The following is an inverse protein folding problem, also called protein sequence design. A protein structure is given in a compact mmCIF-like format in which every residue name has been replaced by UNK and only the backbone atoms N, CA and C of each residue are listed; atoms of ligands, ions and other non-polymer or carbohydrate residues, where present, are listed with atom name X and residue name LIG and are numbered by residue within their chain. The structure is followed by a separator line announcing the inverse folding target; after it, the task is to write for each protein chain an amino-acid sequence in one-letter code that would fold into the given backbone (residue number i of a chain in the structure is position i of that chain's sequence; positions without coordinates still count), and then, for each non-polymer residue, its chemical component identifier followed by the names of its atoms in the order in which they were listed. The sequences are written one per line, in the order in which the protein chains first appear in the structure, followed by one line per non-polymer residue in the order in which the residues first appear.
data_IF_396144998221
#
_entry.id   IF_396144998221
#
_cell.length_a   1.000
_cell.length_b   1.000
_cell.length_c   1.000
_cell.angle_alpha   90.00
_cell.angle_beta   90.00
_cell.angle_gamma   90.00
#
_symmetry.space_group_name_H-M   'P 1'
#
loop_
_entity.id
_entity.type
_entity.pdbx_description
1 polymer ?
#
# COMPACT_ATOMS: atom_id res chain seq x y z
N UNK A 1 -14.35 79.85 21.58
CA UNK A 1 -15.55 80.20 21.12
C UNK A 1 -15.56 80.22 19.34
N UNK A 2 -16.42 79.93 18.64
CA UNK A 2 -16.57 79.63 17.63
C UNK A 2 -15.84 80.36 16.44
N UNK A 3 -15.51 79.66 15.34
CA UNK A 3 -15.81 80.39 13.91
C UNK A 3 -15.97 79.01 13.38
N UNK A 4 -17.09 78.61 12.00
CA UNK A 4 -17.70 78.29 11.27
C UNK A 4 -17.27 78.40 9.75
N UNK A 5 -17.05 77.09 9.15
CA UNK A 5 -17.73 77.49 7.37
C UNK A 5 -17.30 76.27 6.74
N UNK A 6 -18.23 75.71 6.56
CA UNK A 6 -18.79 75.23 5.35
C UNK A 6 -18.44 73.77 4.45
N UNK A 7 -19.08 72.63 4.51
CA UNK A 7 -20.12 72.13 3.13
C UNK A 7 -19.60 71.93 1.95
N UNK A 8 -19.75 70.98 1.32
CA UNK A 8 -20.97 69.74 0.83
C UNK A 8 -20.63 68.57 0.14
N UNK A 9 -21.11 67.56 -0.42
CA UNK A 9 -21.32 66.54 0.22
C UNK A 9 -21.15 65.50 -1.68
N UNK A 10 -20.74 63.82 -0.98
CA UNK A 10 -21.25 62.65 -1.74
C UNK A 10 -21.58 61.63 -1.26
N UNK A 11 -22.29 60.97 -2.10
CA UNK A 11 -23.46 59.69 -1.54
C UNK A 11 -22.80 58.53 -2.05
N UNK A 12 -23.54 57.64 -0.80
CA UNK A 12 -23.53 56.31 -1.54
C UNK A 12 -22.82 55.12 -0.88
N UNK A 13 -23.64 54.24 0.08
CA UNK A 13 -23.44 53.03 0.60
C UNK A 13 -22.91 51.87 -0.58
N UNK A 14 -22.43 51.36 -0.24
CA UNK A 14 -22.22 49.77 -1.29
C UNK A 14 -21.74 49.12 -0.12
N UNK A 15 -22.76 48.22 0.31
CA UNK A 15 -22.63 46.96 1.00
C UNK A 15 -22.41 45.83 0.25
N UNK A 16 -20.95 45.06 0.80
CA UNK A 16 -20.84 43.80 0.32
C UNK A 16 -19.52 43.44 1.08
N UNK A 17 -20.02 42.59 2.30
CA UNK A 17 -19.76 41.19 2.59
C UNK A 17 -18.09 41.21 2.81
N UNK A 18 -17.50 40.99 3.86
CA UNK A 18 -16.87 39.91 4.43
C UNK A 18 -16.50 38.69 4.12
N UNK A 19 -15.04 38.33 4.13
CA UNK A 19 -14.40 37.21 3.90
C UNK A 19 -12.59 37.61 4.43
N UNK A 20 -12.54 38.01 5.38
CA UNK A 20 -11.38 38.00 6.31
C UNK A 20 -10.64 36.91 6.50
N UNK A 21 -9.70 37.16 5.60
CA UNK A 21 -8.31 36.17 6.07
C UNK A 21 -7.73 35.37 7.16
N UNK A 22 -8.07 34.13 7.68
CA UNK A 22 -7.42 33.69 8.97
C UNK A 22 -6.53 32.86 8.49
N UNK A 23 -5.56 33.65 8.58
CA UNK A 23 -4.00 33.17 8.76
C UNK A 23 -3.71 32.62 10.16
N UNK A 24 -4.12 31.84 10.95
CA UNK A 24 -3.86 31.14 12.00
C UNK A 24 -1.89 30.67 12.16
N UNK A 25 -1.49 31.99 12.58
CA UNK A 25 -0.13 31.50 12.89
C UNK A 25 -0.28 30.11 13.97
N UNK A 26 -0.05 29.07 13.49
CA UNK A 26 0.65 28.15 14.32
C UNK A 26 2.07 27.99 15.09
N UNK A 27 1.61 28.49 16.49
CA UNK A 27 3.19 28.57 16.84
C UNK A 27 4.30 27.59 16.65
N UNK A 28 5.51 28.25 15.88
CA UNK A 28 6.64 27.01 16.37
C UNK A 28 6.81 26.93 17.31
N UNK A 29 6.94 25.27 17.81
CA UNK A 29 7.75 24.59 19.07
C UNK A 29 8.62 23.69 18.17
N UNK A 30 10.09 23.74 19.17
CA UNK A 30 11.53 23.22 18.91
C UNK A 30 11.42 21.60 18.49
N UNK A 31 11.92 21.59 17.43
CA UNK A 31 12.59 20.03 16.73
C UNK A 31 12.26 20.15 15.30
N UNK A 32 13.11 21.05 15.15
CA UNK A 32 13.19 21.41 12.82
C UNK A 32 14.04 20.14 12.32
N UNK A 33 13.42 18.83 12.54
CA UNK A 33 14.26 18.30 11.43
C UNK A 33 12.48 17.72 11.14
N UNK A 34 12.40 18.88 9.94
CA UNK A 34 11.04 18.99 8.64
C UNK A 34 12.01 17.71 7.99
N UNK A 35 11.61 17.08 8.06
CA UNK A 35 11.55 15.92 6.60
C UNK A 35 10.48 16.32 5.31
N UNK A 36 11.10 17.09 4.50
CA UNK A 36 10.03 17.83 3.47
C UNK A 36 9.62 16.47 3.01
N UNK A 37 8.50 16.68 3.36
CA UNK A 37 7.35 15.57 2.52
C UNK A 37 7.02 16.33 1.10
N UNK A 38 7.48 15.34 0.02
CA UNK A 38 7.50 15.89 -1.31
C UNK A 38 6.30 15.39 -2.10
N UNK A 39 5.68 16.01 -2.96
CA UNK A 39 4.46 15.30 -3.69
C UNK A 39 4.47 14.02 -4.20
N UNK A 40 5.93 13.02 -4.32
CA UNK A 40 6.21 12.09 -4.72
C UNK A 40 5.57 10.85 -3.35
N UNK A 41 6.13 11.36 -2.18
CA UNK A 41 5.76 10.92 -1.01
C UNK A 41 3.65 10.92 -0.98
N UNK A 42 3.43 12.00 -1.25
CA UNK A 42 2.12 11.74 -0.72
C UNK A 42 1.29 11.26 -2.27
N UNK A 43 1.66 11.21 -4.09
CA UNK A 43 1.38 10.55 -4.53
C UNK A 43 1.63 8.65 -3.95
N UNK A 44 2.42 8.41 -3.69
CA UNK A 44 2.64 6.95 -2.77
C UNK A 44 1.43 6.90 -2.21
N UNK A 45 1.61 7.71 -1.00
CA UNK A 45 0.16 6.89 -0.29
C UNK A 45 -1.32 7.17 -0.61
N UNK A 46 -1.30 7.70 -1.87
CA UNK A 46 -2.38 8.14 -2.34
C UNK A 46 -3.22 6.65 -3.24
N UNK A 47 -1.56 5.89 -4.08
CA UNK A 47 -1.82 4.86 -4.80
C UNK A 47 -2.03 3.92 -3.33
N UNK A 48 -1.56 4.15 -1.81
CA UNK A 48 -1.65 2.99 -1.00
C UNK A 48 -3.09 3.01 -0.18
N UNK A 49 -3.54 3.95 -0.60
CA UNK A 49 -5.19 4.57 -0.16
C UNK A 49 -6.07 3.63 -1.39
N UNK A 50 -5.79 3.81 -2.60
CA UNK A 50 -6.22 3.13 -3.86
C UNK A 50 -6.13 1.49 -3.50
N UNK A 51 -4.93 1.31 -3.17
CA UNK A 51 -5.05 -0.27 -3.55
C UNK A 51 -5.38 -0.79 -2.02
N UNK A 52 -5.58 -0.20 -1.09
CA UNK A 52 -5.96 -0.41 -0.01
C UNK A 52 -7.65 -0.94 0.37
N UNK A 53 -8.44 0.24 -0.43
CA UNK A 53 -10.02 0.38 -0.79
C UNK A 53 -10.11 -0.74 -1.63
N UNK A 54 -9.60 -0.70 -2.93
CA UNK A 54 -9.84 -1.60 -4.14
C UNK A 54 -9.77 -3.29 -3.32
N UNK A 55 -9.42 -3.33 -2.71
CA UNK A 55 -8.61 -4.89 -2.59
C UNK A 55 -9.86 -5.19 -1.06
N UNK A 56 -10.48 -6.66 -1.66
CA UNK A 56 -11.31 -7.57 -0.57
C UNK A 56 -10.61 -8.15 0.35
N UNK A 57 -9.52 -8.61 0.74
CA UNK A 57 -8.91 -9.02 2.03
C UNK A 57 -8.43 -8.05 2.51
N UNK A 58 -8.22 -6.59 2.55
CA UNK A 58 -8.04 -5.44 2.69
C UNK A 58 -9.63 -4.55 4.25
N UNK A 59 -10.25 -4.91 3.05
CA UNK A 59 -11.72 -5.01 3.57
C UNK A 59 -11.87 -6.10 4.66
N UNK A 60 -11.80 -7.17 4.40
CA UNK A 60 -12.00 -8.58 5.52
C UNK A 60 -10.76 -7.85 6.55
N UNK A 61 -10.15 -7.73 6.82
CA UNK A 61 -8.97 -7.05 7.66
C UNK A 61 -10.05 -6.12 8.27
N UNK A 62 -10.41 -5.47 7.96
CA UNK A 62 -11.25 -3.68 8.97
C UNK A 62 -12.10 -4.80 9.35
N UNK A 63 -13.19 -5.36 8.65
CA UNK A 63 -13.85 -5.73 9.33
C UNK A 63 -13.93 -6.76 10.99
N UNK A 64 -13.17 -7.95 10.40
CA UNK A 64 -12.61 -8.93 11.50
C UNK A 64 -12.14 -8.25 12.74
N UNK A 65 -11.18 -6.98 12.68
CA UNK A 65 -10.77 -6.12 13.28
C UNK A 65 -11.71 -5.63 14.57
N UNK A 66 -10.94 -5.36 16.23
CA UNK A 66 -11.49 -4.66 16.65
C UNK A 66 -11.05 -3.34 16.74
N UNK A 67 -12.23 -2.56 17.34
CA UNK A 67 -12.57 -1.13 17.36
C UNK A 67 -11.12 -0.14 17.26
N UNK A 68 -10.23 -0.69 18.06
CA UNK A 68 -9.08 -0.01 18.45
C UNK A 68 -7.62 -0.91 17.32
N UNK A 69 -8.00 -1.76 16.94
CA UNK A 69 -6.78 -2.15 16.33
C UNK A 69 -5.86 -0.87 15.02
N UNK A 70 -4.83 -1.22 14.51
CA UNK A 70 -4.65 -0.47 13.77
C UNK A 70 -5.34 -0.10 12.71
N UNK A 71 -5.83 -1.35 12.12
CA UNK A 71 -6.28 -1.67 10.97
C UNK A 71 -7.67 -0.73 10.90
N UNK A 72 -8.30 -0.50 11.57
CA UNK A 72 -9.68 0.61 11.57
C UNK A 72 -8.91 1.93 12.08
N UNK A 73 -7.81 2.51 12.27
CA UNK A 73 -7.65 3.80 12.31
C UNK A 73 -6.73 4.49 10.94
N UNK A 74 -7.71 4.75 10.54
CA UNK A 74 -6.32 5.41 9.06
C UNK A 74 -5.63 6.99 9.15
N UNK A 75 -5.79 7.25 10.07
CA UNK A 75 -4.53 8.35 10.55
C UNK A 75 -3.04 7.24 11.10
N UNK A 76 -3.60 6.11 11.48
CA UNK A 76 -2.53 5.15 11.95
C UNK A 76 -2.00 4.43 10.99
N UNK A 77 -2.33 4.12 9.99
CA UNK A 77 -2.16 3.30 8.82
C UNK A 77 -1.28 4.41 7.88
N UNK A 78 -1.68 5.54 7.39
CA UNK A 78 -1.23 6.49 6.74
C UNK A 78 0.19 6.44 7.24
N UNK A 79 0.39 7.28 8.53
CA UNK A 79 1.57 7.50 9.43
C UNK A 79 2.72 6.65 9.29
N UNK A 80 2.07 5.18 9.46
CA UNK A 80 3.00 4.04 9.41
C UNK A 80 3.71 3.77 7.48
N UNK A 81 2.40 4.04 7.24
CA UNK A 81 3.30 3.83 5.57
C UNK A 81 4.06 4.91 5.14
N UNK A 82 3.80 6.51 5.57
CA UNK A 82 4.65 7.71 5.08
C UNK A 82 6.06 7.43 6.19
N UNK A 83 6.48 6.63 7.55
CA UNK A 83 6.68 6.38 7.88
C UNK A 83 8.46 5.18 7.34
N UNK A 84 7.37 4.11 7.00
CA UNK A 84 8.28 3.17 5.96
C UNK A 84 8.57 3.87 4.69
N UNK A 85 8.13 4.96 4.04
CA UNK A 85 8.57 5.45 2.70
C UNK A 85 9.75 6.13 3.16
N UNK A 86 10.23 6.91 4.39
CA UNK A 86 11.14 7.86 4.90
C UNK A 86 12.83 7.34 4.62
N UNK A 87 12.28 5.95 4.53
CA UNK A 87 13.25 4.26 4.83
C UNK A 87 13.55 3.95 3.36
N UNK A 88 12.40 3.45 2.34
CA UNK A 88 12.37 2.88 1.66
C UNK A 88 11.38 4.16 0.45
N UNK A 89 12.40 4.88 0.24
CA UNK A 89 11.96 6.43 -0.62
C UNK A 89 11.84 5.91 -2.08
N UNK A 90 10.75 6.71 -2.71
CA UNK A 90 9.81 6.44 -3.88
C UNK A 90 10.89 7.96 -4.82
N UNK A 91 10.36 7.53 -6.47
CA UNK A 91 11.59 8.72 -7.04
C UNK A 91 10.65 9.70 -7.16
N UNK A 92 10.32 10.60 -7.88
CA UNK A 92 9.77 11.53 -8.48
C UNK A 92 8.00 11.80 -9.23
N UNK A 93 8.56 10.38 -9.82
CA UNK A 93 6.77 9.81 -9.92
C UNK A 93 5.98 9.06 -8.57
N UNK A 94 6.59 8.93 -7.57
CA UNK A 94 6.14 8.34 -6.78
C UNK A 94 5.97 6.71 -7.13
N UNK A 95 7.02 6.12 -7.72
CA UNK A 95 7.15 4.84 -7.91
C UNK A 95 8.43 4.33 -6.73
N UNK A 96 8.83 3.13 -6.85
CA UNK A 96 9.96 2.33 -6.27
C UNK A 96 11.31 3.31 -6.57
N UNK A 97 12.09 3.80 -5.76
CA UNK A 97 13.39 3.70 -5.77
C UNK A 97 14.47 2.96 -6.16
N UNK A 98 15.72 3.28 -6.09
CA UNK A 98 16.84 2.46 -5.96
C UNK A 98 16.58 0.89 -5.69
N UNK A 99 16.45 1.08 -4.51
CA UNK A 99 15.97 -0.03 -3.50
C UNK A 99 14.65 -1.19 -4.17
N UNK A 100 13.84 -0.71 -5.31
CA UNK A 100 12.73 -1.36 -5.75
C UNK A 100 11.71 -2.05 -4.84
N UNK A 101 11.48 -1.84 -3.83
CA UNK A 101 10.07 -2.36 -3.11
C UNK A 101 9.04 -1.36 -2.76
N UNK A 102 8.06 -1.32 -3.94
CA UNK A 102 7.15 -0.39 -3.27
C UNK A 102 6.36 -0.59 -2.43
N UNK A 103 6.68 -0.01 -1.28
CA UNK A 103 5.64 -0.02 0.33
C UNK A 103 4.04 0.11 -0.08
N UNK A 104 3.70 1.06 -0.85
CA UNK A 104 2.27 0.55 -0.94
C UNK A 104 1.80 0.02 -1.50
N UNK A 105 2.51 -0.81 -2.55
CA UNK A 105 1.50 -2.09 -2.97
C UNK A 105 1.98 -3.36 -2.15
N UNK A 106 2.97 -3.45 -1.31
CA UNK A 106 3.49 -4.75 -0.61
C UNK A 106 2.48 -4.62 0.86
N UNK A 107 2.41 -3.14 1.46
CA UNK A 107 1.47 -3.48 2.49
C UNK A 107 -0.20 -3.06 2.15
N UNK A 108 -0.30 -3.19 0.91
CA UNK A 108 -1.70 -3.68 0.60
C UNK A 108 -2.20 -4.94 0.12
N UNK A 109 -1.02 -5.22 -0.58
CA UNK A 109 -1.21 -7.11 -1.02
C UNK A 109 -0.94 -7.72 0.71
N UNK A 110 0.03 -7.77 1.71
CA UNK A 110 -0.14 -8.16 2.71
C UNK A 110 -0.26 -6.85 4.08
N UNK A 111 -1.30 -6.71 4.19
CA UNK A 111 -1.39 -5.89 5.69
C UNK A 111 -0.69 -6.25 6.79
N UNK A 112 -0.66 -7.14 7.20
CA UNK A 112 0.13 -7.77 8.44
C UNK A 112 1.17 -7.18 8.63
N UNK A 113 2.27 -6.85 7.24
CA UNK A 113 3.26 -5.81 7.30
C UNK A 113 3.12 -4.84 7.80
N UNK A 114 1.87 -3.94 8.40
CA UNK A 114 1.43 -2.80 8.72
C UNK A 114 1.82 -3.08 10.50
N UNK A 115 1.77 -4.25 10.68
CA UNK A 115 1.98 -4.25 12.31
C UNK A 115 3.15 -4.55 12.75
N UNK A 116 4.14 -4.59 11.95
CA UNK A 116 5.35 -4.77 12.23
C UNK A 116 6.37 -3.10 12.71
N UNK A 117 7.19 -3.31 13.69
CA UNK A 117 7.69 -2.06 13.57
C UNK A 117 8.74 -1.48 12.20
N UNK A 118 8.90 -0.50 12.22
CA UNK A 118 9.72 -0.12 11.18
C UNK A 118 10.93 -0.84 11.02
N UNK A 119 11.55 -1.03 12.24
CA UNK A 119 13.16 -1.12 12.49
C UNK A 119 13.07 -2.89 11.71
N UNK A 120 11.98 -3.49 12.43
CA UNK A 120 12.11 -5.20 12.45
C UNK A 120 11.30 -5.24 10.79
N UNK A 121 10.49 -3.77 10.21
CA UNK A 121 10.46 -4.10 8.34
C UNK A 121 11.73 -4.05 7.88
N UNK A 122 12.51 -3.53 7.96
CA UNK A 122 13.92 -3.72 7.34
C UNK A 122 14.72 -4.87 7.82
N UNK A 123 14.69 -5.02 8.95
CA UNK A 123 15.08 -6.44 9.32
C UNK A 123 14.94 -7.61 8.40
N UNK A 124 13.12 -7.70 8.28
CA UNK A 124 12.84 -8.63 7.56
C UNK A 124 13.15 -8.64 6.19
N UNK A 125 13.11 -7.48 5.07
CA UNK A 125 13.72 -7.01 4.26
C UNK A 125 14.84 -7.75 3.85
N UNK A 126 16.23 -7.52 4.81
CA UNK A 126 17.68 -7.61 4.83
C UNK A 126 17.75 -9.00 4.87
N UNK A 127 16.84 -9.83 5.63
CA UNK A 127 16.75 -11.07 6.45
C UNK A 127 16.35 -11.77 4.50
N UNK A 128 15.33 -11.11 4.36
CA UNK A 128 15.12 -12.22 3.21
C UNK A 128 16.22 -12.21 1.93
N UNK A 129 16.33 -11.07 1.82
CA UNK A 129 17.88 -10.81 0.77
C UNK A 129 18.99 -11.50 0.92
N UNK A 130 19.08 -11.84 2.38
CA UNK A 130 20.05 -12.60 2.76
C UNK A 130 19.94 -14.23 2.39
N UNK A 131 18.58 -14.50 2.74
CA UNK A 131 18.13 -15.93 2.55
C UNK A 131 17.69 -16.66 1.68
N UNK A 132 17.53 -15.40 0.52
CA UNK A 132 17.37 -15.87 -0.73
C UNK A 132 18.15 -14.79 -2.16
N UNK A 133 19.62 -15.83 -2.10
CA UNK A 133 20.34 -14.66 -3.09
C UNK A 133 19.72 -14.52 -4.31
N UNK A 134 19.93 -13.24 -4.84
CA UNK A 134 19.68 -12.32 -5.59
C UNK A 134 18.12 -11.63 -6.08
N UNK A 135 17.39 -11.67 -4.47
CA UNK A 135 16.04 -11.06 -4.42
C UNK A 135 16.24 -9.51 -4.77
N UNK A 136 15.30 -9.08 -5.51
CA UNK A 136 15.37 -7.70 -5.61
C UNK A 136 13.88 -6.80 -5.13
N UNK A 137 13.96 -5.67 -4.57
CA UNK A 137 13.01 -5.53 -3.93
C UNK A 137 10.98 -5.84 -4.50
N UNK A 138 11.67 -5.69 -6.30
CA UNK A 138 10.29 -5.60 -6.91
C UNK A 138 9.85 -7.16 -6.80
N UNK A 139 10.93 -8.15 -6.54
CA UNK A 139 9.85 -9.39 -6.33
C UNK A 139 9.58 -9.62 -4.75
N UNK A 140 10.65 -9.20 -3.75
CA UNK A 140 9.48 -8.65 -2.27
C UNK A 140 8.10 -8.46 -2.27
N UNK A 141 8.14 -7.35 -3.12
CA UNK A 141 7.11 -6.29 -3.84
C UNK A 141 6.04 -7.59 -3.98
N UNK A 142 6.33 -8.80 -4.73
CA UNK A 142 5.40 -9.50 -5.56
C UNK A 142 5.17 -10.36 -4.80
N UNK A 143 5.84 -10.85 -3.49
CA UNK A 143 5.49 -11.93 -2.40
C UNK A 143 5.67 -11.44 -0.74
N UNK A 144 5.39 -9.98 -0.86
CA UNK A 144 5.26 -9.44 0.32
C UNK A 144 5.42 -10.50 1.47
N UNK A 145 4.28 -11.50 1.59
CA UNK A 145 4.54 -12.68 3.14
C UNK A 145 5.67 -13.00 3.20
N UNK A 146 6.48 -13.26 2.44
CA UNK A 146 8.60 -13.28 2.64
C UNK A 146 8.88 -12.76 3.89
N UNK A 147 8.47 -11.32 4.07
CA UNK A 147 8.69 -10.78 5.07
C UNK A 147 7.80 -11.13 6.37
N UNK A 148 7.44 -11.85 6.54
CA UNK A 148 6.76 -12.90 7.55
C UNK A 148 6.87 -13.90 7.71
N UNK A 149 7.46 -15.02 7.15
CA UNK A 149 8.26 -16.22 7.10
C UNK A 149 9.50 -15.47 8.23
N UNK A 150 9.50 -17.20 8.89
CA UNK A 150 10.89 -17.26 9.17
C UNK A 150 12.33 -17.70 8.75
N UNK A 151 13.55 -17.23 8.63
CA UNK A 151 14.55 -17.01 7.79
C UNK A 151 15.22 -18.47 7.50
N UNK A 152 14.96 -19.61 8.60
CA UNK A 152 15.49 -20.81 8.37
C UNK A 152 14.64 -21.27 7.57
N UNK A 153 13.25 -21.69 7.49
CA UNK A 153 12.28 -22.06 6.58
C UNK A 153 12.62 -21.56 5.29
N UNK A 154 12.80 -20.14 4.95
CA UNK A 154 13.38 -20.11 2.97
C UNK A 154 14.67 -20.35 3.18
N UNK A 155 15.59 -20.39 4.27
CA UNK A 155 16.66 -21.21 3.59
C UNK A 155 16.22 -22.65 3.20
N UNK A 156 16.06 -22.91 3.72
CA UNK A 156 15.64 -24.61 3.89
C UNK A 156 14.70 -24.68 2.38
N UNK A 157 13.66 -23.65 2.02
CA UNK A 157 12.66 -24.04 0.79
C UNK A 157 13.83 -23.63 -0.13
N UNK A 158 14.67 -22.38 -0.07
CA UNK A 158 15.35 -22.66 -1.10
C UNK A 158 16.62 -23.34 -1.64
N UNK A 159 17.52 -23.90 -0.48
CA UNK A 159 18.21 -25.35 -0.81
C UNK A 159 17.55 -26.41 -1.31
N UNK A 160 16.07 -26.78 -0.74
CA UNK A 160 15.41 -27.67 -1.45
C UNK A 160 14.86 -27.72 -3.35
N UNK A 161 14.87 -26.53 -3.67
CA UNK A 161 14.52 -25.92 -4.52
C UNK A 161 15.99 -26.19 -5.73
N UNK A 162 16.76 -25.72 -4.74
CA UNK A 162 18.53 -25.90 -5.68
C UNK A 162 18.78 -27.15 -5.90
N UNK A 163 18.05 -28.26 -4.99
CA UNK A 163 18.53 -29.53 -4.92
C UNK A 163 18.41 -30.80 -5.90
N UNK A 164 16.67 -29.72 -6.52
CA UNK A 164 15.73 -30.35 -7.39
C UNK A 164 16.15 -29.52 -8.79
N UNK A 165 16.43 -28.25 -8.80
CA UNK A 165 16.42 -27.54 -10.08
C UNK A 165 17.96 -27.19 -10.40
N UNK A 166 18.92 -27.28 -9.38
CA UNK A 166 20.54 -26.79 -9.69
C UNK A 166 20.19 -25.26 -8.94
N UNK A 167 21.38 -24.42 -8.64
CA UNK A 167 21.22 -23.40 -8.16
C UNK A 167 20.55 -21.99 -8.85
N UNK A 168 21.65 -21.74 -10.57
CA UNK A 168 20.82 -21.31 -11.39
C UNK A 168 19.28 -21.15 -11.91
N UNK A 169 18.77 -21.97 -11.76
CA UNK A 169 17.29 -22.66 -12.18
C UNK A 169 16.35 -22.27 -11.04
N UNK A 170 16.65 -22.27 -9.99
CA UNK A 170 15.93 -22.25 -8.76
C UNK A 170 15.81 -20.76 -8.41
N UNK A 171 17.27 -19.91 -8.94
CA UNK A 171 17.35 -18.23 -8.79
C UNK A 171 15.96 -17.95 -9.56
N UNK A 172 16.56 -18.47 -10.86
CA UNK A 172 15.32 -17.75 -11.80
C UNK A 172 13.98 -18.16 -11.71
N UNK A 173 13.93 -19.76 -11.37
CA UNK A 173 12.26 -20.04 -10.82
C UNK A 173 11.74 -18.77 -10.04
N UNK A 174 12.21 -18.74 -8.71
CA UNK A 174 11.96 -17.31 -8.19
C UNK A 174 12.17 -16.22 -7.83
N UNK A 175 12.94 -15.82 -9.15
CA UNK A 175 12.79 -14.31 -9.71
C UNK A 175 11.70 -14.15 -10.28
N UNK A 176 10.96 -15.19 -10.85
CA UNK A 176 10.03 -14.84 -12.35
C UNK A 176 8.63 -15.29 -11.18
N UNK A 177 8.74 -15.98 -10.30
CA UNK A 177 7.20 -16.43 -9.36
C UNK A 177 8.55 -16.36 -8.00
N UNK A 178 8.07 -15.33 -6.93
CA UNK A 178 8.59 -15.62 -5.66
C UNK A 178 7.64 -16.02 -5.03
N UNK A 179 6.09 -16.03 -5.21
CA UNK A 179 5.28 -16.85 -4.06
C UNK A 179 5.35 -18.00 -3.92
N UNK A 180 6.26 -18.93 -4.86
CA UNK A 180 6.61 -20.28 -5.01
C UNK A 180 7.65 -20.79 -3.74
N UNK A 181 8.05 -19.78 -3.50
CA UNK A 181 8.68 -20.04 -1.82
C UNK A 181 7.48 -20.04 -0.79
N UNK A 182 7.21 -18.91 -0.96
CA UNK A 182 5.44 -18.76 0.34
C UNK A 182 4.89 -20.24 0.41
N UNK A 183 4.66 -20.72 -1.12
CA UNK A 183 4.08 -22.21 -0.79
C UNK A 183 4.96 -23.27 -0.35
N UNK A 184 6.01 -23.22 -1.05
CA UNK A 184 7.25 -24.03 -0.01
C UNK A 184 7.11 -24.48 1.09
N UNK A 185 6.85 -23.09 1.87
CA UNK A 185 7.32 -22.73 3.46
C UNK A 185 5.59 -22.90 3.93
N UNK A 186 5.09 -23.28 3.46
CA UNK A 186 3.25 -23.59 4.06
C UNK A 186 2.81 -22.06 4.21
N UNK A 187 3.16 -20.63 3.56
CA UNK A 187 2.53 -19.61 4.43
C UNK A 187 1.23 -19.44 3.95
N UNK A 188 0.53 -19.88 3.36
CA UNK A 188 -0.74 -19.71 3.08
C UNK A 188 -1.33 -20.70 4.11
N UNK A 189 -1.09 -21.68 4.54
CA UNK A 189 -1.86 -22.59 5.77
C UNK A 189 -2.61 -23.32 5.04
N UNK A 190 -2.11 -23.94 3.67
CA UNK A 190 -3.29 -25.28 3.27
C UNK A 190 -2.23 -26.63 3.31
N UNK A 191 -2.38 -26.81 4.46
CA UNK A 191 -2.10 -28.31 5.07
C UNK A 191 -3.38 -29.35 4.20
N UNK A 192 -3.39 -30.35 4.10
CA UNK A 192 -4.62 -31.05 3.79
C UNK A 192 -5.09 -31.38 4.48
N UNK A 193 -4.81 -31.01 6.07
CA UNK A 193 -6.05 -31.20 7.53
C UNK A 193 -6.46 -29.57 7.70
N UNK A 194 -6.75 -28.56 6.88
CA UNK A 194 -6.95 -27.21 7.45
C UNK A 194 -8.39 -27.17 6.89
N UNK A 195 -9.65 -26.51 7.93
CA UNK A 195 -11.07 -26.49 8.14
C UNK A 195 -10.90 -25.45 6.46
N UNK A 196 -11.74 -25.48 5.69
CA UNK A 196 -12.57 -25.22 4.87
C UNK A 196 -12.29 -24.01 4.32
N UNK A 197 -13.25 -23.12 5.27
CA UNK A 197 -12.72 -22.02 5.93
C UNK A 197 -11.46 -20.95 5.26
N UNK A 198 -10.41 -22.05 6.32
CA UNK A 198 -9.19 -21.15 6.47
C UNK A 198 -8.42 -21.94 5.00
N UNK A 199 -8.37 -23.07 3.88
CA UNK A 199 -8.55 -23.13 2.86
C UNK A 199 -9.03 -22.38 1.95
N UNK A 200 -10.35 -21.68 2.31
CA UNK A 200 -10.97 -20.47 1.27
C UNK A 200 -10.20 -19.29 1.55
N UNK A 201 -9.68 -18.65 3.24
CA UNK A 201 -9.01 -18.03 3.09
C UNK A 201 -7.72 -17.91 2.82
N UNK A 202 -6.50 -18.78 2.96
CA UNK A 202 -5.51 -19.29 2.45
C UNK A 202 -5.35 -19.22 0.35
N UNK A 203 -6.70 -19.67 0.01
CA UNK A 203 -6.93 -19.72 -1.61
C UNK A 203 -7.30 -18.26 -1.95
N UNK A 204 -7.98 -16.95 -1.71
CA UNK A 204 -7.97 -15.74 -1.28
C UNK A 204 -6.72 -15.11 -1.15
N UNK A 205 -6.15 -15.51 -0.06
CA UNK A 205 -4.69 -14.46 -0.33
C UNK A 205 -4.08 -14.61 -1.39
N UNK A 206 -3.92 -16.09 -1.70
CA UNK A 206 -2.59 -16.67 -2.59
C UNK A 206 -3.63 -15.33 -4.05
N UNK A 207 -4.82 -15.67 -4.46
CA UNK A 207 -5.86 -15.18 -5.28
C UNK A 207 -4.83 -13.13 -5.43
N UNK A 208 -4.93 -12.73 -4.02
CA UNK A 208 -4.84 -11.26 -3.80
C UNK A 208 -3.66 -10.98 -4.06
N UNK A 209 -2.11 -11.72 -3.68
CA UNK A 209 -1.08 -11.78 -3.81
C UNK A 209 -0.73 -11.89 -4.99
N UNK A 210 -1.49 -12.34 -6.04
CA UNK A 210 -1.15 -12.25 -7.90
C UNK A 210 -2.00 -11.09 -8.27
N UNK A 211 -2.85 -10.49 -8.00
CA UNK A 211 -3.94 -10.01 -8.25
C UNK A 211 -3.95 -8.46 -8.82
N UNK A 212 -2.36 -8.11 -7.69
CA UNK A 212 -2.11 -6.21 -7.44
C UNK A 212 -0.76 -6.25 -8.38
N UNK A 213 -0.88 -6.39 -9.39
CA UNK A 213 0.50 -6.04 -10.26
C UNK A 213 1.36 -4.84 -10.10
N UNK A 214 3.05 -5.23 -9.67
CA UNK A 214 3.89 -3.76 -9.04
C UNK A 214 4.26 -2.69 -9.88
N UNK A 215 3.07 -2.12 -9.98
CA UNK A 215 3.07 -1.00 -10.71
C UNK A 215 4.39 -0.08 -10.67
N UNK A 216 5.08 -0.51 -11.92
CA UNK A 216 5.96 0.50 -12.63
C UNK A 216 5.57 0.98 -13.60
N UNK A 217 3.90 0.52 -14.53
CA UNK A 217 3.35 0.89 -15.64
C UNK A 217 2.08 1.02 -15.28
N UNK A 218 1.90 2.50 -15.03
CA UNK A 218 0.17 2.91 -14.58
C UNK A 218 -0.74 2.34 -16.16
N UNK A 219 -0.08 2.73 -17.14
CA UNK A 219 -0.97 1.93 -18.53
C UNK A 219 -1.41 1.26 -18.07
N UNK A 220 -0.66 0.05 -17.83
CA UNK A 220 -0.78 -1.83 -17.50
C UNK A 220 -2.49 -2.12 -16.24
N UNK A 221 -2.66 -1.19 -15.30
CA UNK A 221 -3.10 -1.06 -14.21
C UNK A 221 -4.62 -0.62 -14.82
N UNK A 222 -4.66 0.60 -15.44
CA UNK A 222 -5.51 1.45 -16.18
C UNK A 222 -6.43 1.11 -17.38
N UNK A 223 -5.04 -0.39 -18.37
CA UNK A 223 -6.08 -1.16 -19.09
C UNK A 223 -6.60 -2.51 -18.16
N UNK A 224 -6.34 -2.81 -17.46
CA UNK A 224 -6.96 -3.94 -16.39
C UNK A 224 -7.77 -3.61 -15.63
N UNK A 225 -8.25 -2.49 -15.04
CA UNK A 225 -9.21 -1.89 -14.47
C UNK A 225 -9.75 -1.41 -15.36
N UNK A 226 -9.87 -0.99 -16.62
CA UNK A 226 -10.98 -1.27 -17.65
C UNK A 226 -11.16 -2.11 -18.18
N UNK A 227 -10.66 -3.08 -17.96
CA UNK A 227 -11.09 -4.47 -18.69
C UNK A 227 -11.88 -5.11 -17.37
N UNK A 228 -11.75 -4.99 -16.23
CA UNK A 228 -12.77 -5.09 -14.98
C UNK A 228 -13.77 -4.86 -15.24
N UNK A 229 -13.80 -3.21 -15.32
CA UNK A 229 -15.44 -2.31 -15.59
C UNK A 229 -15.79 -3.12 -16.98
N UNK A 230 -15.52 -3.55 -18.12
CA UNK A 230 -15.87 -3.89 -18.81
C UNK A 230 -16.67 -5.55 -18.79
N UNK A 231 -15.68 -6.03 -18.00
CA UNK A 231 -16.36 -7.18 -17.79
C UNK A 231 -17.65 -7.40 -16.72
N UNK A 232 -17.66 -6.30 -15.38
CA UNK A 232 -18.58 -5.53 -14.58
C UNK A 232 -19.87 -5.17 -15.48
N UNK A 233 -19.97 -4.84 -17.00
CA UNK A 233 -21.08 -4.11 -18.01
C UNK A 233 -21.49 -5.53 -18.12
N UNK A 234 -21.12 -6.55 -18.29
CA UNK A 234 -21.70 -7.49 -18.73
C UNK A 234 -22.67 -8.73 -18.30
N UNK A 235 -23.22 -8.29 -16.50
CA UNK A 235 -24.04 -8.79 -15.83
C UNK A 235 -25.07 -7.60 -15.40
N UNK A 236 -25.17 -6.93 -16.87
CA UNK A 236 -26.51 -6.35 -16.61
C UNK A 236 -27.63 -7.90 -16.64
N UNK A 237 -28.37 -7.84 -15.71
CA UNK A 237 -29.46 -8.78 -15.36
C UNK A 237 -30.44 -7.88 -16.16
N UNK A 238 -31.26 -9.12 -17.34
CA UNK A 238 -31.98 -8.13 -18.05
C UNK A 238 -33.30 -8.07 -17.12
N UNK A 239 -33.77 -6.67 -17.65
CA UNK A 239 -35.16 -6.06 -17.31
C UNK A 239 -36.26 -7.45 -17.81
N UNK A 240 -36.62 -8.66 -16.97
CA UNK A 240 -37.24 -9.63 -17.30
C UNK A 240 -38.52 -8.55 -17.25
N UNK A 241 -39.36 -8.54 -18.36
CA UNK A 241 -40.60 -7.79 -18.93
C UNK A 241 -41.75 -8.92 -18.36
N UNK A 242 -42.85 -8.12 -18.21
CA UNK A 242 -44.26 -8.63 -18.49
C UNK A 242 -44.92 -9.76 -17.38
N UNK A 243 -45.58 -9.39 -16.53
CA UNK A 243 -46.92 -9.62 -16.64
C UNK A 243 -47.52 -7.91 -15.70
#
# INVERSE_FOLDING_TARGET
MRANFTRAPSRGPSTSTSGAASRAARARSAGDGECAFTDANDRAVEKFWRNWTGAAHCRQIVTKSSRESLYRDPARLESKVRALLRVFPVDGDGNCGSHGLDVPASAAREPRLLALREDEFVKRVLMVKRCVAGISGRQITLAPGLLLCDGRALEEAMRGLEETLGAAEARDAVAKQPDRLLELVGFYGVGDDAEEEERDIGRAMRHYARAVPPVSDARAVEQRVAARELGAKKFHVGESGAI
#
